data_IF_400813792272
#
_entry.id   IF_400813792272
#
_cell.length_a   1.000
_cell.length_b   1.000
_cell.length_c   1.000
_cell.angle_alpha   90.00
_cell.angle_beta   90.00
_cell.angle_gamma   90.00
#
_symmetry.space_group_name_H-M   'P 1'
#
loop_
_entity.id
_entity.type
_entity.pdbx_description
1 polymer ?
#
# COMPACT_ATOMS: atom_id res chain seq x y z
N UNK A 1 23.29 -3.15 -2.06
CA UNK A 1 21.73 -3.68 -2.45
C UNK A 1 21.16 -2.73 -1.54
N UNK A 2 21.04 -2.62 -0.57
CA UNK A 2 19.44 -1.72 -0.46
C UNK A 2 20.29 -0.20 0.14
N UNK A 3 21.94 0.14 0.99
CA UNK A 3 22.71 0.91 1.03
C UNK A 3 23.11 1.88 -0.56
N UNK A 4 22.91 1.11 -1.31
CA UNK A 4 22.91 1.46 -3.20
C UNK A 4 21.96 2.14 -3.55
N UNK A 5 20.74 1.90 -3.58
CA UNK A 5 19.71 2.57 -3.45
C UNK A 5 19.35 3.76 -2.62
N UNK A 6 19.36 3.41 -1.59
CA UNK A 6 19.83 4.80 -0.65
C UNK A 6 20.53 5.84 -1.27
N UNK A 7 21.71 5.45 -1.37
CA UNK A 7 22.89 6.37 -1.64
C UNK A 7 22.42 7.03 -2.90
N UNK A 8 21.25 6.38 -3.91
CA UNK A 8 20.79 6.66 -4.91
C UNK A 8 19.70 7.28 -4.82
N UNK A 9 18.90 7.79 -3.50
CA UNK A 9 17.49 7.86 -3.61
C UNK A 9 16.87 7.41 -4.81
N UNK A 10 17.03 6.08 -4.50
CA UNK A 10 15.77 5.46 -5.01
C UNK A 10 14.81 4.76 -4.30
N UNK A 11 13.10 4.52 -4.19
CA UNK A 11 12.68 3.60 -3.34
C UNK A 11 12.71 2.33 -3.92
N UNK A 12 12.83 1.12 -3.03
CA UNK A 12 12.75 0.13 -2.71
C UNK A 12 11.57 -0.48 -2.12
N UNK A 13 11.32 -1.84 -3.04
CA UNK A 13 10.38 -2.56 -2.23
C UNK A 13 10.89 -4.15 -2.37
N UNK A 14 10.67 -4.95 -1.67
CA UNK A 14 11.58 -6.04 -0.97
C UNK A 14 10.10 -7.26 -1.11
N UNK A 15 9.98 -7.78 -2.28
CA UNK A 15 8.85 -8.76 -1.87
C UNK A 15 9.52 -9.99 -0.87
N UNK A 16 8.66 -10.50 0.03
CA UNK A 16 8.69 -11.69 0.77
C UNK A 16 7.93 -12.85 0.55
N UNK A 17 8.27 -13.89 0.27
CA UNK A 17 7.74 -15.53 0.29
C UNK A 17 7.12 -15.55 -1.32
N UNK A 18 8.52 -15.02 -2.22
CA UNK A 18 8.15 -14.83 -3.49
C UNK A 18 7.57 -16.42 -4.50
N UNK A 19 7.71 -17.41 -3.76
CA UNK A 19 7.23 -18.65 -4.55
C UNK A 19 5.91 -18.83 -4.38
N UNK A 20 5.29 -17.87 -3.20
CA UNK A 20 3.68 -18.36 -3.31
C UNK A 20 3.13 -16.96 -3.70
N UNK A 21 3.53 -16.16 -5.12
CA UNK A 21 3.00 -15.09 -5.63
C UNK A 21 2.44 -15.59 -6.88
N UNK A 22 0.87 -15.08 -6.99
CA UNK A 22 0.36 -15.73 -8.43
C UNK A 22 0.82 -15.69 -9.17
N UNK A 23 0.41 -16.56 -10.24
CA UNK A 23 0.73 -16.32 -11.71
C UNK A 23 -0.32 -14.97 -12.07
N UNK A 24 0.04 -15.01 -13.46
CA UNK A 24 -0.82 -13.52 -14.52
C UNK A 24 -1.95 -14.09 -14.73
N UNK A 25 -2.46 -15.25 -14.92
CA UNK A 25 -3.89 -16.27 -15.00
C UNK A 25 -4.61 -15.76 -13.39
N UNK A 26 -3.39 -16.00 -12.25
CA UNK A 26 -4.59 -16.78 -11.09
C UNK A 26 -5.36 -15.64 -10.28
N UNK A 27 -6.39 -15.55 -10.65
CA UNK A 27 -6.96 -14.34 -10.02
C UNK A 27 -7.44 -14.31 -8.78
N UNK A 28 -6.82 -13.51 -7.96
CA UNK A 28 -7.01 -13.20 -6.43
C UNK A 28 -8.70 -12.91 -5.54
N UNK A 29 -9.18 -13.76 -5.05
CA UNK A 29 -10.26 -12.75 -3.97
C UNK A 29 -9.48 -13.02 -2.68
N UNK A 30 -10.09 -11.68 -1.82
CA UNK A 30 -9.27 -11.21 -0.23
C UNK A 30 -9.42 -9.78 0.12
N UNK A 31 -8.12 -9.44 0.33
CA UNK A 31 -8.12 -7.99 1.19
C UNK A 31 -6.33 -8.19 0.70
N UNK A 32 -6.71 -6.85 0.44
CA UNK A 32 -5.21 -5.94 0.21
C UNK A 32 -4.75 -5.18 1.40
N UNK A 33 -4.23 -5.52 2.23
CA UNK A 33 -3.76 -4.82 3.78
C UNK A 33 -3.06 -4.68 3.59
N UNK A 34 -2.38 -2.73 4.02
CA UNK A 34 -1.65 -2.25 4.14
C UNK A 34 -1.85 -1.14 4.96
N UNK A 35 -0.65 -1.68 5.94
CA UNK A 35 -0.10 -1.36 7.08
C UNK A 35 0.89 0.01 6.96
N UNK A 36 0.46 1.69 6.89
CA UNK A 36 0.77 2.92 6.82
C UNK A 36 1.38 3.16 8.69
N UNK A 37 2.74 2.56 8.68
CA UNK A 37 3.41 2.84 9.73
C UNK A 37 4.09 4.38 9.96
N UNK A 38 4.56 4.53 8.77
CA UNK A 38 5.45 6.09 8.68
C UNK A 38 4.95 6.74 7.64
N UNK A 39 5.24 7.72 7.46
CA UNK A 39 4.70 8.53 6.38
C UNK A 39 5.63 8.02 5.43
N UNK A 40 5.39 7.97 4.27
CA UNK A 40 6.12 7.43 3.03
C UNK A 40 5.84 8.24 2.17
N UNK A 41 5.13 9.25 1.92
CA UNK A 41 4.58 10.16 0.75
C UNK A 41 3.69 9.80 -0.14
N UNK A 42 2.94 8.84 0.47
CA UNK A 42 1.83 7.78 -0.56
C UNK A 42 2.03 6.89 -1.57
N UNK A 43 3.89 6.19 -1.56
CA UNK A 43 4.14 5.39 -1.79
C UNK A 43 3.35 3.97 -2.16
N UNK A 44 3.33 3.75 -0.45
CA UNK A 44 1.98 2.34 -0.52
C UNK A 44 0.92 2.55 -1.35
N UNK A 45 -0.06 3.55 -1.14
CA UNK A 45 -1.15 3.81 -1.68
C UNK A 45 -1.17 3.79 -3.48
N UNK A 46 0.55 4.40 -3.80
CA UNK A 46 0.18 3.89 -5.39
C UNK A 46 0.74 3.06 -5.49
N UNK A 47 1.05 1.44 -5.10
CA UNK A 47 1.37 0.42 -5.36
C UNK A 47 -0.01 -0.34 -5.30
N UNK A 48 -0.99 -0.04 -3.88
CA UNK A 48 -1.84 -0.51 -3.91
C UNK A 48 -3.07 -0.33 -5.03
N UNK A 49 -2.58 0.73 -5.68
CA UNK A 49 -3.33 1.61 -6.61
C UNK A 49 -2.90 0.87 -7.83
N UNK A 50 -1.71 0.53 -8.05
CA UNK A 50 -1.30 0.42 -9.21
C UNK A 50 -1.52 -1.17 -9.50
N UNK A 51 -1.49 -2.80 -8.05
CA UNK A 51 -1.86 -3.77 -7.65
C UNK A 51 -3.35 -3.91 -8.35
N UNK A 52 -4.32 -2.98 -7.57
CA UNK A 52 -5.79 -2.51 -7.90
C UNK A 52 -6.50 -3.21 -9.62
N UNK A 53 -5.41 -2.25 -10.18
CA UNK A 53 -5.63 -2.11 -12.26
C UNK A 53 -5.19 -3.29 -12.39
N UNK A 54 -4.48 -4.23 -12.04
CA UNK A 54 -3.90 -5.38 -12.18
C UNK A 54 -5.28 -6.72 -12.42
N UNK A 55 -5.64 -7.24 -13.32
CA UNK A 55 -6.17 -8.39 -13.18
C UNK A 55 -6.42 -9.15 -12.56
N UNK A 56 -5.08 -9.69 -11.94
CA UNK A 56 -5.06 -10.80 -10.90
C UNK A 56 -5.40 -10.26 -9.28
N UNK A 57 -5.36 -9.18 -9.04
CA UNK A 57 -6.17 -8.33 -8.03
C UNK A 57 -7.30 -7.64 -8.21
N UNK A 58 -7.93 -7.29 -9.03
CA UNK A 58 -8.96 -6.37 -9.52
C UNK A 58 -10.15 -6.84 -8.49
N UNK A 59 -10.12 -8.08 -7.95
CA UNK A 59 -11.20 -8.47 -6.93
C UNK A 59 -11.01 -8.58 -5.70
N UNK A 60 -9.41 -8.08 -5.52
CA UNK A 60 -9.07 -7.53 -3.75
C UNK A 60 -9.85 -6.60 -3.19
N UNK A 61 -10.40 -6.69 -2.01
CA UNK A 61 -10.96 -5.46 -1.20
C UNK A 61 -9.61 -4.58 -0.60
N UNK A 62 -9.32 -3.48 -0.92
CA UNK A 62 -8.25 -2.72 -0.15
C UNK A 62 -8.46 -2.37 1.43
N UNK A 63 -7.87 -2.91 2.58
CA UNK A 63 -8.03 -1.86 3.59
C UNK A 63 -6.84 -1.45 4.32
N UNK A 64 -6.88 -0.43 4.77
CA UNK A 64 -5.95 0.39 5.42
C UNK A 64 -5.70 0.32 6.69
N UNK A 65 -4.86 0.03 7.71
CA UNK A 65 -4.49 0.20 8.98
C UNK A 65 -3.02 1.11 9.47
N UNK A 66 -3.60 1.93 10.34
CA UNK A 66 -2.74 3.47 10.43
C UNK A 66 -2.12 3.18 12.05
N UNK A 67 -1.09 3.65 12.86
CA UNK A 67 -1.03 3.33 13.87
C UNK A 67 -0.54 5.07 14.59
N UNK A 68 -1.73 5.49 15.15
CA UNK A 68 -1.72 6.93 15.57
C UNK A 68 -1.28 6.63 16.77
N UNK A 69 0.07 8.06 17.01
CA UNK A 69 0.71 8.36 18.81
C UNK A 69 -0.31 8.95 19.22
N UNK A 70 -0.24 8.82 20.65
CA UNK A 70 -0.97 9.80 21.86
C UNK A 70 -1.37 11.10 21.89
N UNK A 71 -0.22 11.63 21.32
CA UNK A 71 -0.29 13.52 20.64
C UNK A 71 -1.23 13.80 19.24
N UNK A 72 -1.39 12.41 18.33
CA UNK A 72 -2.01 12.39 17.13
C UNK A 72 -3.46 12.70 17.29
N UNK A 73 -3.93 13.56 16.24
CA UNK A 73 -5.33 13.89 16.05
C UNK A 73 -6.32 12.70 15.44
N UNK A 74 -6.44 11.65 15.63
CA UNK A 74 -6.46 10.64 14.92
C UNK A 74 -8.01 10.10 13.50
N UNK A 75 -8.75 11.73 14.49
CA UNK A 75 -10.01 11.91 13.67
C UNK A 75 -9.71 12.56 12.67
N UNK A 76 -8.79 13.66 12.49
CA UNK A 76 -8.46 14.51 11.45
C UNK A 76 -7.62 13.24 10.28
N UNK A 77 -6.66 12.58 11.08
CA UNK A 77 -5.96 11.52 10.53
C UNK A 77 -6.97 10.97 9.42
N UNK A 78 -7.90 10.33 10.40
CA UNK A 78 -9.12 9.45 9.41
C UNK A 78 -9.38 10.03 8.33
N UNK A 79 -10.07 11.28 8.60
CA UNK A 79 -10.57 12.24 7.33
C UNK A 79 -9.98 12.90 6.25
N UNK A 80 -8.37 12.70 6.38
CA UNK A 80 -7.51 13.16 5.37
C UNK A 80 -6.87 11.44 4.56
N UNK A 81 -6.91 10.68 4.78
CA UNK A 81 -6.96 9.67 4.82
C UNK A 81 -8.07 9.06 3.92
N UNK A 82 -9.22 9.22 4.25
CA UNK A 82 -10.46 9.00 3.49
C UNK A 82 -10.53 10.27 2.25
N UNK A 83 -10.28 11.07 2.49
CA UNK A 83 -10.40 12.33 1.33
C UNK A 83 -8.89 11.70 0.18
N UNK A 84 -8.05 11.37 0.91
CA UNK A 84 -7.29 10.98 0.21
C UNK A 84 -7.41 9.28 -0.88
N UNK A 85 -8.13 8.38 -0.27
CA UNK A 85 -8.50 7.26 -0.78
C UNK A 85 -9.82 7.84 -1.77
N UNK A 86 -10.72 8.76 -1.22
CA UNK A 86 -11.46 9.11 -2.42
C UNK A 86 -11.17 9.67 -3.58
N UNK A 87 -9.62 10.54 -3.75
CA UNK A 87 -9.00 10.95 -4.63
C UNK A 87 -8.33 9.52 -5.60
N UNK A 88 -8.18 9.19 -5.01
CA UNK A 88 -7.61 7.43 -5.90
C UNK A 88 -8.93 6.84 -6.54
N UNK A 89 -9.59 7.30 -6.11
CA UNK A 89 -10.78 5.78 -6.37
C UNK A 89 -10.60 4.99 -6.05
N UNK A 90 -10.34 4.70 -4.68
CA UNK A 90 -9.71 3.47 -4.18
C UNK A 90 -10.55 3.51 -2.82
#
# INVERSE_FOLDING_TARGET
>A
TIAIAEARQCAVIVPKNIDNFPEHKQIQEGTIDIWWIIHDGGLLFLIAFLLKRNKVWERCRIRLFTVAQLEDNSVEMKKDLEQYMYQLRI
#
